data_IF_115434760686
#
_entry.id   IF_115434760686
#
_cell.length_a   1.000
_cell.length_b   1.000
_cell.length_c   1.000
_cell.angle_alpha   90.00
_cell.angle_beta   90.00
_cell.angle_gamma   90.00
#
_symmetry.space_group_name_H-M   'P 1'
#
loop_
_entity.id
_entity.type
_entity.pdbx_description
1 polymer ?
#
# COMPACT_ATOMS: atom_id res chain seq x y z
N UNK A 1 1.97 -12.21 -11.87
CA UNK A 1 2.62 -11.27 -12.53
C UNK A 1 3.62 -10.16 -11.49
N UNK A 2 5.03 -10.27 -11.52
CA UNK A 2 5.61 -9.56 -10.78
C UNK A 2 6.38 -8.37 -11.59
N UNK A 3 6.39 -7.63 -11.11
CA UNK A 3 7.05 -6.27 -11.41
C UNK A 3 7.83 -5.12 -10.65
N UNK A 4 8.71 -4.39 -11.25
CA UNK A 4 9.99 -3.79 -10.31
C UNK A 4 9.24 -2.48 -10.52
N UNK A 5 9.29 -1.92 -9.24
CA UNK A 5 8.86 -0.34 -9.12
C UNK A 5 9.55 0.91 -8.30
N UNK A 6 9.90 1.51 -8.70
CA UNK A 6 10.90 2.76 -7.73
C UNK A 6 9.89 3.36 -7.01
N UNK A 7 10.24 3.30 -5.55
CA UNK A 7 9.54 4.47 -4.67
C UNK A 7 10.12 5.63 -5.24
N UNK A 8 8.79 6.40 -4.69
CA UNK A 8 8.59 8.10 -4.98
C UNK A 8 7.83 8.55 -3.78
N UNK A 9 8.02 9.55 -3.15
CA UNK A 9 7.60 10.36 -1.85
C UNK A 9 7.90 9.67 -0.74
N UNK A 10 7.47 9.81 0.83
CA UNK A 10 8.06 9.36 1.70
C UNK A 10 7.22 8.58 2.49
N UNK A 11 5.69 8.53 2.19
CA UNK A 11 5.40 7.96 2.90
C UNK A 11 4.75 6.31 4.07
N UNK A 12 6.04 5.91 3.41
CA UNK A 12 6.54 4.63 4.20
C UNK A 12 8.17 4.31 5.08
N UNK A 13 8.66 5.88 4.80
CA UNK A 13 9.54 6.10 5.44
C UNK A 13 9.89 5.54 6.73
N UNK A 14 10.63 5.73 7.44
CA UNK A 14 12.18 5.06 7.15
C UNK A 14 12.18 3.64 6.53
N UNK A 15 11.41 2.31 6.03
CA UNK A 15 11.32 1.33 5.58
C UNK A 15 11.47 1.02 4.12
N UNK A 16 10.58 2.36 3.27
CA UNK A 16 10.99 2.54 1.98
C UNK A 16 11.01 3.92 1.75
N UNK A 17 12.03 4.17 1.25
CA UNK A 17 12.39 5.50 0.94
C UNK A 17 12.50 5.77 -0.81
N UNK A 18 12.25 7.24 -0.51
CA UNK A 18 12.34 7.65 -2.04
C UNK A 18 13.40 7.47 -2.62
N UNK A 19 13.36 6.41 -4.13
CA UNK A 19 14.34 5.83 -4.82
C UNK A 19 14.89 4.73 -4.56
N UNK A 20 14.42 4.31 -3.42
CA UNK A 20 14.27 2.05 -3.38
C UNK A 20 13.97 1.90 -4.37
N UNK A 21 13.71 0.54 -4.49
CA UNK A 21 13.37 -0.60 -5.59
C UNK A 21 12.61 -1.97 -4.89
N UNK A 22 11.20 -1.85 -5.74
CA UNK A 22 10.32 -2.57 -5.03
C UNK A 22 9.98 -3.84 -5.69
N UNK A 23 9.80 -4.74 -5.06
CA UNK A 23 9.21 -6.02 -6.41
C UNK A 23 7.70 -6.21 -5.81
N UNK A 24 6.94 -6.14 -6.89
CA UNK A 24 5.48 -6.24 -6.44
C UNK A 24 5.02 -7.23 -6.99
N UNK A 25 4.07 -8.51 -6.41
CA UNK A 25 3.44 -9.77 -6.87
C UNK A 25 2.00 -9.83 -7.17
N UNK A 26 1.52 -10.12 -7.76
CA UNK A 26 -0.55 -10.68 -7.60
C UNK A 26 -0.02 -12.14 -6.89
N UNK A 27 0.52 -12.60 -7.08
CA UNK A 27 0.93 -14.10 -7.21
C UNK A 27 0.53 -14.78 -5.50
N UNK A 28 0.86 -14.30 -4.48
CA UNK A 28 0.72 -14.36 -3.25
C UNK A 28 -0.81 -14.21 -2.68
N UNK A 29 -1.36 -13.39 -3.02
CA UNK A 29 -2.95 -12.76 -3.29
C UNK A 29 -3.74 -14.34 -3.33
N UNK A 30 -3.38 -15.07 -4.40
CA UNK A 30 -3.50 -16.53 -4.97
C UNK A 30 -3.57 -17.19 -3.61
N UNK A 31 -2.91 -17.33 -2.64
CA UNK A 31 -2.93 -18.51 -2.06
C UNK A 31 -3.22 -17.54 -0.09
N UNK A 32 -3.29 -16.48 -0.21
CA UNK A 32 -3.39 -15.95 1.24
C UNK A 32 -3.69 -14.49 0.90
N UNK A 33 -5.06 -14.66 1.47
CA UNK A 33 -5.44 -13.31 1.98
C UNK A 33 -4.85 -12.31 2.72
N UNK A 34 -4.77 -11.03 2.46
CA UNK A 34 -4.49 -10.31 2.73
C UNK A 34 -4.65 -9.81 4.47
N UNK A 35 -4.41 -9.22 4.97
CA UNK A 35 -3.66 -9.02 6.43
C UNK A 35 -3.38 -7.89 7.16
N UNK A 36 -3.27 -7.32 8.22
CA UNK A 36 -3.05 -5.94 8.81
C UNK A 36 -1.90 -6.16 8.79
N UNK A 37 -0.98 -5.48 8.36
CA UNK A 37 0.81 -4.98 8.82
C UNK A 37 1.17 -5.19 7.43
N UNK A 38 0.38 -5.88 6.54
CA UNK A 38 0.84 -5.96 4.94
C UNK A 38 1.10 -4.67 4.37
N UNK A 39 2.25 -5.01 3.29
CA UNK A 39 2.90 -3.62 2.44
C UNK A 39 1.80 -4.07 1.35
N UNK A 40 1.39 -3.67 0.84
CA UNK A 40 0.41 -3.69 -0.27
C UNK A 40 0.30 -2.41 -1.74
N UNK A 41 0.76 -2.99 -2.83
CA UNK A 41 0.60 -1.98 -3.79
C UNK A 41 -0.89 -1.63 -4.80
N UNK A 42 -1.26 -0.65 -4.88
CA UNK A 42 -2.97 -0.50 -5.20
C UNK A 42 -3.09 0.37 -6.00
N UNK A 43 -3.77 0.50 -7.63
CA UNK A 43 -4.08 1.87 -7.83
C UNK A 43 -5.73 2.38 -7.09
N UNK A 44 -5.23 3.63 -7.19
CA UNK A 44 -6.41 4.33 -6.55
C UNK A 44 -6.60 5.60 -7.26
N UNK A 45 -8.61 5.63 -7.79
CA UNK A 45 -8.57 6.77 -8.47
C UNK A 45 -8.40 8.13 -8.06
N UNK A 46 -7.79 8.98 -9.11
CA UNK A 46 -7.19 10.20 -8.71
C UNK A 46 -5.83 10.32 -8.31
N UNK A 47 -5.14 9.38 -7.56
CA UNK A 47 -4.03 9.22 -7.48
C UNK A 47 -2.96 8.36 -7.66
N UNK A 48 -2.95 7.46 -8.78
CA UNK A 48 -2.54 6.28 -9.29
C UNK A 48 -1.92 5.17 -8.48
N UNK A 49 -1.22 4.65 -8.67
CA UNK A 49 -0.17 3.52 -8.47
C UNK A 49 0.38 4.22 -7.29
N UNK A 50 -0.29 3.33 -5.66
CA UNK A 50 0.45 3.85 -4.34
C UNK A 50 0.59 2.46 -3.62
N UNK A 51 1.51 2.87 -2.64
CA UNK A 51 2.06 1.54 -1.56
C UNK A 51 1.82 2.08 -0.18
N UNK A 52 0.95 1.14 0.61
CA UNK A 52 0.91 1.65 1.95
C UNK A 52 0.36 0.29 2.93
N UNK A 53 0.11 0.13 4.14
CA UNK A 53 0.47 -0.63 4.92
C UNK A 53 -1.17 -1.06 5.39
N UNK A 54 -1.70 -2.13 5.15
CA UNK A 54 -2.84 -2.43 6.01
C UNK A 54 -3.06 -2.06 7.33
N UNK A 55 -3.69 -1.11 7.60
CA UNK A 55 -4.04 -1.32 9.29
C UNK A 55 -5.63 -2.17 9.28
N UNK A 56 -6.49 -2.14 8.72
CA UNK A 56 -7.29 -2.73 9.09
C UNK A 56 -8.36 -2.98 8.57
N UNK A 57 -9.11 -4.53 8.01
CA UNK A 57 -9.96 -4.68 7.20
C UNK A 57 -11.51 -4.62 7.32
N UNK A 58 -11.98 -4.19 6.65
CA UNK A 58 -13.68 -3.71 7.44
C UNK A 58 -14.15 -4.67 7.25
N UNK A 59 -15.63 -4.62 7.70
CA UNK A 59 -16.88 -6.20 7.75
C UNK A 59 -17.23 -6.40 6.54
N UNK A 60 -17.12 -5.28 5.80
CA UNK A 60 -17.19 -5.26 4.13
C UNK A 60 -16.16 -5.46 3.05
N UNK A 61 -15.00 -6.17 3.63
CA UNK A 61 -14.14 -7.05 3.21
C UNK A 61 -12.80 -5.25 2.16
N UNK A 62 -13.39 -4.34 2.81
CA UNK A 62 -12.81 -2.77 2.45
C UNK A 62 -11.03 -3.16 3.23
N UNK A 63 -10.53 -1.92 2.49
CA UNK A 63 -9.02 -2.31 3.09
C UNK A 63 -8.73 -0.77 3.55
N UNK A 64 -9.06 -0.49 4.99
CA UNK A 64 -8.28 0.76 5.69
C UNK A 64 -6.31 0.46 5.05
N UNK A 65 -5.90 1.48 4.66
CA UNK A 65 -4.46 1.31 4.45
C UNK A 65 -3.75 3.32 5.22
N UNK A 66 -2.77 2.93 6.10
CA UNK A 66 -1.92 3.83 6.34
C UNK A 66 -0.38 4.04 5.64
N UNK A 67 0.42 5.44 5.48
CA UNK A 67 1.26 5.73 5.50
C UNK A 67 1.85 5.69 7.52
N UNK A 68 3.36 5.80 7.55
CA UNK A 68 3.96 6.24 8.77
C UNK A 68 3.80 7.82 9.00
N UNK A 69 3.51 8.97 7.61
CA UNK A 69 3.61 10.22 7.87
C UNK A 69 2.49 10.43 7.97
N UNK A 70 2.01 11.57 8.56
CA UNK A 70 0.82 12.69 8.85
C UNK A 70 0.34 13.01 7.33
N UNK A 71 1.08 13.69 6.40
CA UNK A 71 0.91 14.07 5.06
C UNK A 71 0.68 12.81 4.17
N UNK A 72 0.48 11.76 5.29
CA UNK A 72 0.37 10.30 3.88
C UNK A 72 -1.00 10.37 3.26
N UNK A 73 -1.24 10.14 1.81
CA UNK A 73 -1.89 10.18 0.93
C UNK A 73 -2.79 8.59 1.18
N UNK A 74 -3.58 8.86 2.25
CA UNK A 74 -3.86 6.98 2.49
C UNK A 74 -5.35 7.29 2.93
N UNK A 75 -5.79 6.05 3.45
CA UNK A 75 -7.37 5.81 3.92
C UNK A 75 -8.02 7.20 5.02
N UNK A 76 -7.28 8.08 5.53
CA UNK A 76 -7.41 8.98 6.07
C UNK A 76 -8.28 10.17 5.11
N UNK A 77 -7.83 10.32 4.01
CA UNK A 77 -7.92 11.11 2.88
C UNK A 77 -9.53 10.36 2.21
N UNK A 78 -9.11 9.01 1.69
CA UNK A 78 -9.94 8.64 0.74
C UNK A 78 -11.06 7.48 0.83
N UNK A 79 -11.00 7.33 2.59
CA UNK A 79 -11.92 5.88 2.74
C UNK A 79 -11.12 4.53 2.58
N UNK A 80 -11.26 3.42 3.35
CA UNK A 80 -11.28 2.42 2.37
C UNK A 80 -11.28 1.86 1.42
#
# INVERSE_FOLDING_TARGET
MLRLFKITGDSLTPEFKEGDFVLVSKVPFLFIPPSPGDIIAFRQPGYGLLIKRIQQITPDNSLNVIGNHTESIDSRVFGP
#
